data_IF_412774426566
#
_entry.id   IF_412774426566
#
_cell.length_a   1.000
_cell.length_b   1.000
_cell.length_c   1.000
_cell.angle_alpha   90.00
_cell.angle_beta   90.00
_cell.angle_gamma   90.00
#
_symmetry.space_group_name_H-M   'P 1'
#
loop_
_entity.id
_entity.type
_entity.pdbx_description
1 polymer ?
#
# COMPACT_ATOMS: atom_id res chain seq x y z
N UNK A 1 -84.07 -14.81 56.83
CA UNK A 1 -82.73 -15.61 57.46
C UNK A 1 -82.20 -16.10 56.17
N UNK A 2 -83.01 -16.93 55.79
CA UNK A 2 -82.64 -18.53 55.08
C UNK A 2 -82.07 -17.84 53.15
N UNK A 3 -83.11 -16.98 52.57
CA UNK A 3 -83.13 -16.25 51.36
C UNK A 3 -81.74 -15.33 50.97
N UNK A 4 -81.56 -14.72 52.37
CA UNK A 4 -80.05 -13.98 52.38
C UNK A 4 -79.37 -14.64 52.25
N UNK A 5 -78.99 -15.43 53.22
CA UNK A 5 -78.01 -16.49 53.31
C UNK A 5 -77.43 -17.24 51.76
N UNK A 6 -78.72 -17.59 51.19
CA UNK A 6 -78.97 -17.97 49.75
C UNK A 6 -77.87 -16.69 48.74
N UNK A 7 -78.32 -16.18 48.18
CA UNK A 7 -78.14 -15.04 47.76
C UNK A 7 -76.45 -14.26 48.25
N UNK A 8 -76.14 -14.19 49.16
CA UNK A 8 -74.91 -14.36 49.67
C UNK A 8 -73.84 -15.91 48.99
N UNK A 9 -74.14 -17.02 49.33
CA UNK A 9 -73.59 -17.71 48.55
C UNK A 9 -73.26 -17.96 46.85
N UNK A 10 -74.21 -17.39 46.67
CA UNK A 10 -74.46 -17.50 45.55
C UNK A 10 -73.77 -16.04 44.47
N UNK A 11 -73.38 -14.91 45.13
CA UNK A 11 -72.57 -13.79 45.06
C UNK A 11 -71.30 -14.25 45.13
N UNK A 12 -70.68 -14.93 46.33
CA UNK A 12 -69.86 -15.50 46.54
C UNK A 12 -69.01 -16.34 45.24
N UNK A 13 -69.79 -17.36 45.33
CA UNK A 13 -69.47 -18.27 44.00
C UNK A 13 -69.51 -17.31 42.89
N UNK A 14 -70.38 -16.73 42.79
CA UNK A 14 -69.93 -15.73 41.14
C UNK A 14 -68.38 -15.04 41.30
N UNK A 15 -68.25 -14.51 42.59
CA UNK A 15 -66.98 -13.56 42.80
C UNK A 15 -65.60 -14.83 42.49
N UNK A 16 -65.65 -16.16 42.71
CA UNK A 16 -64.69 -16.66 42.84
C UNK A 16 -64.67 -17.32 41.46
N UNK A 17 -65.52 -17.76 40.71
CA UNK A 17 -65.04 -17.95 39.47
C UNK A 17 -64.93 -16.72 38.71
N UNK A 18 -65.32 -15.82 39.05
CA UNK A 18 -64.36 -14.14 37.90
C UNK A 18 -62.93 -14.56 38.52
N UNK A 19 -62.66 -14.73 39.73
CA UNK A 19 -61.18 -14.74 40.29
C UNK A 19 -60.74 -15.85 39.21
N UNK A 20 -60.87 -17.20 39.64
CA UNK A 20 -60.41 -18.01 38.88
C UNK A 20 -60.06 -17.88 37.41
N UNK A 21 -61.04 -17.19 36.56
CA UNK A 21 -60.97 -16.43 34.90
C UNK A 21 -59.87 -15.56 34.96
N UNK A 22 -59.97 -14.60 35.87
CA UNK A 22 -58.80 -13.41 35.50
C UNK A 22 -57.08 -14.40 36.31
N UNK A 23 -57.55 -15.19 37.22
CA UNK A 23 -56.00 -16.01 37.43
C UNK A 23 -55.40 -16.48 36.78
N UNK A 24 -56.26 -17.25 35.97
CA UNK A 24 -56.12 -18.37 34.90
C UNK A 24 -55.95 -17.44 33.37
N UNK A 25 -56.35 -16.19 33.25
CA UNK A 25 -55.51 -15.37 32.51
C UNK A 25 -54.65 -14.48 32.59
N UNK A 26 -54.25 -14.04 33.77
CA UNK A 26 -53.08 -13.94 33.91
C UNK A 26 -51.55 -14.55 33.86
N UNK A 27 -51.82 -15.75 33.95
CA UNK A 27 -51.52 -17.01 33.96
C UNK A 27 -51.07 -17.05 33.00
N UNK A 28 -51.62 -17.39 31.87
CA UNK A 28 -51.54 -17.65 30.47
C UNK A 28 -50.47 -15.75 29.91
N UNK A 29 -51.34 -15.11 30.00
CA UNK A 29 -50.55 -13.94 29.63
C UNK A 29 -49.08 -13.78 30.34
N UNK A 30 -48.63 -13.86 31.40
CA UNK A 30 -47.43 -14.01 31.91
C UNK A 30 -46.18 -15.21 31.24
N UNK A 31 -47.40 -16.61 30.43
CA UNK A 31 -46.43 -17.64 30.41
C UNK A 31 -46.32 -16.38 29.08
N UNK A 32 -46.60 -15.73 28.37
CA UNK A 32 -46.61 -15.34 26.93
C UNK A 32 -45.51 -14.57 26.77
N UNK A 33 -45.50 -13.50 27.76
CA UNK A 33 -44.55 -12.67 28.12
C UNK A 33 -42.99 -13.20 28.56
N UNK A 34 -43.03 -14.05 29.21
CA UNK A 34 -41.94 -14.87 29.51
C UNK A 34 -41.38 -15.75 28.56
N UNK A 35 -42.25 -16.20 27.53
CA UNK A 35 -41.21 -16.87 26.17
C UNK A 35 -40.91 -15.76 25.38
N UNK A 36 -41.82 -14.82 25.21
CA UNK A 36 -41.03 -13.67 24.24
C UNK A 36 -40.12 -12.92 24.55
N UNK A 37 -39.85 -12.39 26.39
CA UNK A 37 -39.03 -11.96 26.50
C UNK A 37 -37.37 -13.41 26.66
N UNK A 38 -37.54 -14.40 27.08
CA UNK A 38 -36.60 -15.21 26.43
C UNK A 38 -36.02 -15.16 24.59
N UNK A 39 -37.18 -15.08 23.88
CA UNK A 39 -36.55 -14.83 22.94
C UNK A 39 -35.97 -13.79 22.13
N UNK A 40 -36.65 -12.54 23.04
CA UNK A 40 -35.79 -11.54 22.74
C UNK A 40 -34.30 -11.44 23.49
N UNK A 41 -33.90 -12.26 24.21
CA UNK A 41 -32.77 -12.25 24.86
C UNK A 41 -31.53 -13.00 24.13
N UNK A 42 -32.15 -14.29 23.37
CA UNK A 42 -31.87 -15.17 22.87
C UNK A 42 -31.14 -14.28 21.14
N UNK A 43 -32.18 -13.56 20.85
CA UNK A 43 -31.55 -12.26 19.83
C UNK A 43 -30.62 -11.52 19.91
N UNK A 44 -30.91 -11.15 21.57
CA UNK A 44 -30.06 -9.86 21.88
C UNK A 44 -28.51 -10.63 21.62
N UNK A 45 -28.18 -11.54 22.20
CA UNK A 45 -27.03 -12.25 22.86
C UNK A 45 -26.15 -12.69 21.26
N UNK A 46 -27.51 -13.12 19.99
CA UNK A 46 -27.04 -13.39 19.00
C UNK A 46 -26.47 -12.16 17.57
N UNK A 47 -27.13 -10.65 18.51
CA UNK A 47 -26.65 -9.42 17.62
C UNK A 47 -25.29 -9.15 18.76
N UNK A 48 -25.31 -9.28 19.83
CA UNK A 48 -23.72 -8.83 20.46
C UNK A 48 -22.75 -9.56 20.13
N UNK A 49 -23.02 -11.16 19.61
CA UNK A 49 -22.04 -12.09 19.39
C UNK A 49 -21.82 -11.25 17.64
N UNK A 50 -22.52 -11.12 16.90
CA UNK A 50 -22.32 -10.49 15.87
C UNK A 50 -22.07 -9.24 15.51
N UNK A 51 -21.97 -8.59 16.42
CA UNK A 51 -21.31 -6.96 16.56
C UNK A 51 -19.41 -7.32 17.25
N UNK A 52 -19.14 -7.99 18.34
CA UNK A 52 -18.55 -8.51 18.57
C UNK A 52 -17.65 -9.07 17.40
N UNK A 53 -18.00 -9.44 16.33
CA UNK A 53 -17.02 -10.27 15.30
C UNK A 53 -17.13 -9.50 14.39
N UNK A 54 -17.66 -8.19 14.13
CA UNK A 54 -18.10 -7.37 13.41
C UNK A 54 -16.61 -6.35 13.87
N UNK A 55 -16.30 -6.07 15.09
CA UNK A 55 -15.27 -5.09 16.17
C UNK A 55 -13.94 -5.49 15.56
N UNK A 56 -13.71 -7.13 15.66
CA UNK A 56 -13.13 -7.59 15.48
C UNK A 56 -12.24 -7.32 13.81
N UNK A 57 -13.01 -8.05 13.14
CA UNK A 57 -12.98 -7.55 11.51
C UNK A 57 -12.22 -6.28 11.45
N UNK A 58 -13.25 -5.31 11.89
CA UNK A 58 -12.86 -3.93 11.85
C UNK A 58 -11.61 -3.28 11.99
N UNK A 59 -11.28 -3.97 13.61
CA UNK A 59 -9.83 -3.68 14.17
C UNK A 59 -8.68 -4.19 12.76
N UNK A 60 -8.89 -5.49 12.64
CA UNK A 60 -7.98 -6.37 11.49
C UNK A 60 -7.90 -5.58 10.06
N UNK A 61 -8.95 -4.99 9.65
CA UNK A 61 -8.60 -3.96 8.41
C UNK A 61 -8.13 -2.47 9.02
N UNK A 62 -8.17 -1.96 9.87
CA UNK A 62 -7.67 -0.93 10.25
C UNK A 62 -6.10 -1.02 10.28
N UNK A 63 -5.86 -2.47 11.18
CA UNK A 63 -4.08 -2.76 11.01
C UNK A 63 -3.53 -2.94 9.84
N UNK A 64 -4.19 -3.75 8.54
CA UNK A 64 -3.86 -3.62 7.43
C UNK A 64 -4.19 -2.44 6.60
N UNK A 65 -5.01 -1.63 6.72
CA UNK A 65 -4.79 0.01 6.27
C UNK A 65 -3.74 0.62 6.87
N UNK A 66 -3.68 0.94 7.97
CA UNK A 66 -2.26 1.10 8.66
C UNK A 66 -0.96 0.92 7.79
N UNK A 67 -0.78 -0.31 7.56
CA UNK A 67 0.39 -1.03 7.24
C UNK A 67 0.36 -1.02 5.20
N UNK A 68 -1.10 -0.94 4.66
CA UNK A 68 -0.74 -0.60 3.66
C UNK A 68 -0.27 0.96 3.17
N UNK A 69 -1.15 1.85 3.84
CA UNK A 69 -0.51 3.04 3.69
C UNK A 69 0.80 3.40 4.27
N UNK A 70 1.80 2.69 5.17
CA UNK A 70 3.62 2.90 5.50
C UNK A 70 3.87 2.37 4.10
N UNK A 71 3.21 1.04 3.25
CA UNK A 71 4.01 1.15 2.29
C UNK A 71 3.81 1.99 0.97
N UNK A 72 2.69 2.12 0.60
CA UNK A 72 2.60 3.40 0.31
C UNK A 72 3.16 4.66 -0.17
N UNK A 73 4.03 4.86 1.29
CA UNK A 73 4.58 5.75 1.24
C UNK A 73 5.84 5.46 1.10
N UNK A 74 6.57 4.48 1.69
CA UNK A 74 7.95 4.37 1.03
C UNK A 74 8.09 4.52 -0.08
N UNK A 75 6.95 3.33 -0.92
CA UNK A 75 6.98 3.38 -3.12
C UNK A 75 6.87 4.90 -3.11
N UNK A 76 6.10 5.95 -2.43
CA UNK A 76 6.11 6.86 -3.02
C UNK A 76 7.28 8.29 -3.15
N UNK A 77 7.88 7.63 -1.81
CA UNK A 77 9.38 8.48 -1.66
C UNK A 77 10.41 7.39 -2.43
N UNK A 78 10.53 6.65 -2.86
CA UNK A 78 11.27 5.57 -4.03
C UNK A 78 11.34 5.96 -5.11
N UNK A 79 9.79 6.33 -5.74
CA UNK A 79 9.46 6.85 -6.78
C UNK A 79 10.19 8.33 -6.97
N UNK A 80 9.45 9.18 -6.15
CA UNK A 80 10.54 10.88 -5.90
C UNK A 80 11.68 10.46 -6.02
N UNK A 81 12.81 9.78 -5.31
CA UNK A 81 13.69 9.90 -5.75
C UNK A 81 14.31 9.58 -6.84
N UNK A 82 13.68 8.63 -7.50
CA UNK A 82 13.94 7.93 -9.09
C UNK A 82 14.09 9.27 -10.09
N UNK A 83 12.84 9.74 -9.90
CA UNK A 83 12.06 10.71 -10.70
C UNK A 83 13.49 12.30 -10.66
N UNK A 84 13.52 12.40 -9.38
CA UNK A 84 14.65 13.38 -9.44
C UNK A 84 16.14 12.94 -9.60
N UNK A 85 16.52 11.51 -9.47
CA UNK A 85 17.53 10.87 -10.47
C UNK A 85 17.33 11.08 -11.75
N UNK A 86 16.47 10.59 -12.10
CA UNK A 86 16.58 11.11 -13.64
C UNK A 86 16.38 12.09 -14.21
N UNK A 87 15.91 13.72 -13.44
CA UNK A 87 15.64 14.54 -13.91
C UNK A 87 17.07 14.97 -13.93
N UNK A 88 18.08 15.21 -12.45
CA UNK A 88 19.55 15.23 -12.90
C UNK A 88 20.06 14.31 -14.26
N UNK A 89 19.82 13.63 -13.92
CA UNK A 89 20.89 13.34 -15.13
C UNK A 89 20.28 13.21 -16.11
N UNK A 90 19.29 13.74 -17.10
CA UNK A 90 18.82 14.30 -17.74
C UNK A 90 19.66 15.37 -17.89
N UNK A 91 19.84 16.40 -17.04
CA UNK A 91 20.19 17.92 -17.19
C UNK A 91 21.65 17.83 -17.34
N UNK A 92 22.75 16.44 -16.09
CA UNK A 92 23.93 16.43 -17.02
C UNK A 92 23.98 15.67 -18.22
N UNK A 93 23.00 15.16 -18.66
CA UNK A 93 23.25 14.94 -20.32
C UNK A 93 23.26 15.85 -20.62
N UNK A 94 22.52 16.34 -21.31
CA UNK A 94 22.17 17.77 -21.92
C UNK A 94 22.96 18.73 -21.80
N UNK A 95 23.84 18.87 -20.68
CA UNK A 95 25.26 19.97 -20.40
C UNK A 95 26.25 19.06 -21.46
N UNK A 96 25.76 17.30 -21.21
CA UNK A 96 27.53 17.17 -22.34
C UNK A 96 26.62 16.53 -23.68
N UNK A 97 25.60 16.68 -24.36
CA UNK A 97 24.96 16.33 -24.81
C UNK A 97 26.38 17.35 -26.14
N UNK A 98 25.94 18.39 -25.94
CA UNK A 98 27.22 19.31 -26.49
C UNK A 98 28.12 19.57 -26.86
N UNK A 99 29.13 18.44 -25.84
CA UNK A 99 30.75 17.58 -26.17
C UNK A 99 30.41 15.85 -26.71
N UNK A 100 29.07 15.47 -26.70
CA UNK A 100 29.12 14.49 -27.52
C UNK A 100 29.29 14.71 -28.66
N UNK A 101 29.55 15.13 -29.58
CA UNK A 101 30.07 15.36 -31.01
C UNK A 101 30.30 14.06 -31.17
N UNK A 102 30.33 13.52 -32.35
CA UNK A 102 30.82 12.87 -32.95
C UNK A 102 32.26 13.48 -33.04
N UNK A 103 33.94 12.72 -32.41
CA UNK A 103 34.61 13.54 -32.90
C UNK A 103 34.79 13.72 -34.38
N UNK A 104 35.07 14.54 -35.15
CA UNK A 104 34.72 15.14 -36.26
C UNK A 104 36.71 14.43 -36.78
N UNK A 105 36.84 13.52 -37.56
CA UNK A 105 38.63 13.39 -37.75
C UNK A 105 38.71 15.05 -37.88
N UNK A 106 39.50 15.39 -36.90
CA UNK A 106 40.17 16.47 -37.42
C UNK A 106 40.55 16.81 -38.50
N UNK A 107 41.10 17.89 -39.37
CA UNK A 107 41.07 18.17 -40.96
C UNK A 107 42.55 17.40 -41.10
N UNK A 108 42.57 16.01 -42.14
CA UNK A 108 43.66 15.64 -42.22
C UNK A 108 44.09 16.28 -43.23
N UNK A 109 45.70 16.63 -42.43
CA UNK A 109 46.57 18.02 -43.37
C UNK A 109 47.19 16.97 -44.24
N UNK A 110 47.43 17.51 -45.17
CA UNK A 110 47.82 16.80 -46.59
C UNK A 110 48.64 15.84 -46.40
N UNK A 111 48.56 14.57 -46.72
CA UNK A 111 48.84 13.66 -46.75
C UNK A 111 50.20 13.49 -47.50
N UNK A 112 51.34 12.76 -46.87
CA UNK A 112 52.34 12.87 -47.57
C UNK A 112 51.99 12.23 -48.80
N UNK A 113 51.99 12.16 -49.51
CA UNK A 113 52.48 10.67 -50.69
C UNK A 113 53.77 10.13 -51.25
N UNK A 114 54.20 9.51 -50.73
CA UNK A 114 55.31 8.84 -51.21
C UNK A 114 55.39 8.05 -52.27
N UNK A 115 56.42 7.56 -52.46
CA UNK A 115 56.41 7.04 -54.63
C UNK A 115 55.73 5.06 -53.75
N UNK A 116 55.77 4.77 -52.04
CA UNK A 116 55.04 3.37 -51.85
C UNK A 116 53.36 3.51 -51.55
N UNK A 117 52.74 4.57 -51.67
CA UNK A 117 51.18 4.88 -51.15
C UNK A 117 51.37 5.67 -50.39
N UNK A 118 50.03 6.57 -50.19
CA UNK A 118 49.35 7.12 -49.18
C UNK A 118 50.17 7.22 -47.68
N UNK A 119 50.97 7.73 -46.88
CA UNK A 119 51.17 7.47 -45.51
C UNK A 119 52.22 6.45 -45.42
N UNK A 120 52.72 5.88 -46.33
CA UNK A 120 53.26 4.61 -46.45
C UNK A 120 54.80 4.95 -45.52
N UNK A 121 55.79 4.47 -44.68
CA UNK A 121 57.16 4.87 -44.19
C UNK A 121 58.05 3.72 -44.50
N UNK A 122 59.13 3.45 -44.87
CA UNK A 122 59.58 2.78 -44.48
C UNK A 122 60.82 2.21 -43.49
N UNK A 123 61.06 1.04 -43.26
CA UNK A 123 61.49 0.84 -41.95
C UNK A 123 62.50 1.48 -41.73
N UNK A 124 63.61 1.98 -42.11
CA UNK A 124 64.36 3.40 -41.67
C UNK A 124 63.74 4.29 -40.86
N UNK A 125 62.84 4.90 -41.68
CA UNK A 125 62.23 6.30 -41.06
C UNK A 125 61.21 5.51 -40.47
N UNK A 126 60.61 4.41 -39.92
CA UNK A 126 59.87 3.95 -38.65
C UNK A 126 61.10 3.99 -37.51
N UNK A 127 61.66 3.39 -37.71
CA UNK A 127 63.01 3.05 -36.76
C UNK A 127 63.34 4.70 -36.10
N UNK A 128 63.83 6.10 -36.98
CA UNK A 128 63.89 7.20 -36.69
C UNK A 128 63.20 7.71 -36.05
N UNK A 129 61.81 7.95 -36.31
CA UNK A 129 60.74 8.20 -35.80
C UNK A 129 60.18 7.90 -34.23
N UNK A 130 60.70 6.63 -34.02
CA UNK A 130 60.21 5.67 -32.92
C UNK A 130 61.22 5.97 -31.59
N UNK A 131 62.59 6.36 -31.55
CA UNK A 131 63.61 7.01 -31.20
C UNK A 131 63.02 8.45 -31.18
N UNK A 132 62.72 9.29 -31.92
CA UNK A 132 62.33 10.53 -31.96
C UNK A 132 61.34 10.97 -30.43
N UNK A 133 60.07 9.82 -30.37
CA UNK A 133 58.73 9.70 -29.82
C UNK A 133 59.59 9.29 -28.69
N UNK A 134 60.53 8.28 -28.14
CA UNK A 134 60.63 7.57 -27.16
C UNK A 134 61.79 9.07 -26.44
N UNK A 135 62.59 10.09 -27.19
CA UNK A 135 63.11 10.99 -26.73
C UNK A 135 62.23 12.23 -26.21
N UNK A 136 60.78 12.81 -26.81
CA UNK A 136 59.97 13.92 -26.25
C UNK A 136 59.08 12.71 -25.37
N UNK A 137 59.07 11.59 -25.32
CA UNK A 137 58.19 10.52 -24.54
C UNK A 137 59.08 11.04 -23.19
N UNK A 138 60.27 10.87 -23.10
CA UNK A 138 61.20 11.32 -21.95
C UNK A 138 61.44 12.20 -21.35
N UNK A 139 61.13 13.49 -22.43
CA UNK A 139 61.10 15.15 -21.72
C UNK A 139 59.67 15.40 -21.57
N UNK A 140 58.36 14.86 -21.58
CA UNK A 140 57.24 15.02 -21.40
C UNK A 140 57.02 14.86 -19.99
N UNK A 141 58.08 14.50 -19.09
CA UNK A 141 57.47 14.74 -17.73
C UNK A 141 57.58 16.05 -16.85
N UNK A 142 57.14 16.80 -16.86
CA UNK A 142 57.41 18.04 -15.86
C UNK A 142 57.22 16.99 -14.57
N UNK A 143 58.54 17.00 -13.36
CA UNK A 143 57.77 16.73 -12.11
C UNK A 143 57.13 17.74 -11.28
N UNK A 144 55.93 17.78 -11.27
CA UNK A 144 55.02 18.62 -9.57
C UNK A 144 53.52 17.90 -9.43
#
# INVERSE_FOLDING_TARGET
MHKLQASLLEEEAAKRAELERFHRQQQRALSQTEAEKQELVAEQRLKERELQAAMLQLEKLERERLGALEQYQEVSMKLERATNKTKTWKDKVAKHEGLVRLIQPGHKGPQRITNWGPASFTDVELELRKKSWQERKNQGAPAQ
#
